data_IF_896081881086
#
_entry.id   IF_896081881086
#
_cell.length_a   1.000
_cell.length_b   1.000
_cell.length_c   1.000
_cell.angle_alpha   90.00
_cell.angle_beta   90.00
_cell.angle_gamma   90.00
#
_symmetry.space_group_name_H-M   'P 1'
#
loop_
_entity.id
_entity.type
_entity.pdbx_description
1 polymer ?
#
# COMPACT_ATOMS: atom_id res chain seq x y z
N UNK A 1 33.07 -30.33 45.83
CA UNK A 1 32.13 -29.61 45.28
C UNK A 1 32.36 -29.19 44.25
N UNK A 2 31.65 -29.35 43.14
CA UNK A 2 31.64 -28.97 41.63
C UNK A 2 31.49 -27.29 41.66
N UNK A 3 32.12 -26.40 41.32
CA UNK A 3 31.97 -25.24 41.38
C UNK A 3 30.90 -24.60 40.56
N UNK A 4 29.78 -24.31 41.07
CA UNK A 4 28.67 -23.85 40.27
C UNK A 4 29.12 -22.80 39.46
N UNK A 5 28.95 -23.13 38.04
CA UNK A 5 28.98 -22.02 37.03
C UNK A 5 28.55 -20.85 37.29
N UNK A 6 27.22 -20.63 37.40
CA UNK A 6 26.37 -19.46 37.81
C UNK A 6 26.54 -19.00 39.31
N UNK A 7 27.25 -18.36 39.88
CA UNK A 7 26.93 -18.51 41.96
C UNK A 7 25.64 -17.53 41.60
N UNK A 8 25.54 -16.71 42.95
CA UNK A 8 24.59 -16.28 43.15
C UNK A 8 24.65 -15.06 42.67
N UNK A 9 26.38 -14.20 43.03
CA UNK A 9 27.12 -13.23 43.42
C UNK A 9 27.28 -12.54 41.63
N UNK A 10 27.40 -13.64 41.15
CA UNK A 10 27.66 -13.07 39.33
C UNK A 10 26.89 -13.25 38.73
N UNK A 11 25.06 -14.27 39.01
CA UNK A 11 24.29 -13.80 38.59
C UNK A 11 23.29 -12.12 38.90
N UNK A 12 23.22 -12.16 40.12
CA UNK A 12 22.95 -10.57 40.67
C UNK A 12 23.79 -9.59 39.85
N UNK A 13 25.35 -9.87 39.79
CA UNK A 13 25.79 -8.74 39.23
C UNK A 13 24.65 -8.54 37.38
N UNK A 14 24.96 -9.48 36.79
CA UNK A 14 24.60 -9.86 35.94
C UNK A 14 23.23 -9.01 35.71
N UNK A 15 22.26 -9.42 36.29
CA UNK A 15 21.01 -9.08 36.22
C UNK A 15 20.99 -7.34 36.47
N UNK A 16 21.86 -6.71 37.46
CA UNK A 16 21.96 -5.24 37.44
C UNK A 16 22.23 -4.80 36.64
N UNK A 17 23.16 -5.15 36.06
CA UNK A 17 23.64 -4.84 34.77
C UNK A 17 22.76 -4.55 33.21
N UNK A 18 21.78 -5.14 33.85
CA UNK A 18 21.07 -6.00 32.75
C UNK A 18 19.49 -5.10 32.32
N UNK A 19 18.88 -5.12 31.35
CA UNK A 19 17.71 -4.83 31.59
C UNK A 19 17.05 -5.85 31.03
N UNK A 20 17.34 -7.01 30.23
CA UNK A 20 16.57 -8.47 30.00
C UNK A 20 17.75 -9.55 29.89
N UNK A 21 16.92 -10.52 29.84
CA UNK A 21 17.84 -11.73 29.80
C UNK A 21 18.67 -11.76 28.95
N UNK A 22 18.16 -11.47 27.64
CA UNK A 22 19.42 -11.29 26.48
C UNK A 22 20.83 -10.17 27.05
N UNK A 23 20.43 -9.63 27.55
CA UNK A 23 21.35 -8.81 28.26
C UNK A 23 22.17 -9.67 29.49
N UNK A 24 21.44 -10.22 30.31
CA UNK A 24 22.33 -11.16 30.85
C UNK A 24 23.50 -12.19 30.00
N UNK A 25 22.46 -12.63 29.45
CA UNK A 25 23.19 -13.43 28.65
C UNK A 25 24.77 -13.18 27.83
N UNK A 26 24.63 -11.76 27.34
CA UNK A 26 25.66 -11.18 26.74
C UNK A 26 26.77 -10.92 28.13
N UNK A 27 26.43 -10.31 28.97
CA UNK A 27 27.19 -9.63 29.46
C UNK A 27 27.78 -11.29 30.34
N UNK A 28 27.28 -12.00 30.74
CA UNK A 28 28.11 -13.24 30.91
C UNK A 28 28.53 -14.03 30.10
N UNK A 29 29.26 -13.18 28.81
CA UNK A 29 29.66 -13.89 27.28
C UNK A 29 29.10 -14.89 27.14
N UNK A 30 27.83 -15.10 26.41
CA UNK A 30 27.39 -16.27 26.94
C UNK A 30 26.01 -15.78 24.98
N UNK A 31 26.41 -16.69 23.78
CA UNK A 31 25.09 -16.95 23.06
C UNK A 31 23.93 -16.76 23.70
N UNK A 32 23.29 -16.11 23.30
CA UNK A 32 21.82 -15.51 22.99
C UNK A 32 21.38 -16.85 21.94
N UNK A 33 20.29 -18.07 23.19
CA UNK A 33 20.12 -19.02 22.66
C UNK A 33 18.74 -19.59 23.81
N UNK A 34 17.84 -20.23 23.54
CA UNK A 34 16.83 -20.33 24.41
C UNK A 34 16.74 -21.52 25.26
N UNK A 35 17.49 -23.08 25.33
CA UNK A 35 17.79 -23.17 25.97
C UNK A 35 18.82 -22.66 27.09
N UNK A 36 19.57 -21.98 26.96
CA UNK A 36 20.61 -20.88 28.22
C UNK A 36 19.31 -20.17 29.07
N UNK A 37 18.58 -19.56 28.14
CA UNK A 37 17.54 -18.13 28.58
C UNK A 37 16.65 -19.00 29.69
N UNK A 38 15.97 -20.16 29.25
CA UNK A 38 15.06 -20.77 30.18
C UNK A 38 15.98 -21.30 31.12
N UNK A 39 17.22 -21.92 31.24
CA UNK A 39 18.46 -22.48 32.61
C UNK A 39 18.61 -21.14 33.32
N UNK A 40 19.00 -19.69 32.50
CA UNK A 40 19.30 -19.17 33.63
C UNK A 40 17.92 -18.17 34.18
N UNK A 41 16.96 -18.30 33.16
CA UNK A 41 15.73 -17.73 34.21
C UNK A 41 15.73 -18.31 35.56
N UNK A 42 14.94 -19.98 35.36
CA UNK A 42 14.84 -20.92 37.08
C UNK A 42 15.94 -20.35 37.47
N UNK A 43 17.55 -20.15 37.42
CA UNK A 43 18.55 -20.03 38.49
C UNK A 43 18.15 -18.51 38.88
N UNK A 44 17.82 -18.03 38.37
CA UNK A 44 17.66 -16.03 38.92
C UNK A 44 16.72 -16.56 39.90
N UNK A 45 15.23 -17.11 39.41
CA UNK A 45 14.28 -17.66 40.06
C UNK A 45 14.08 -18.34 40.93
N UNK A 46 15.12 -19.44 41.16
CA UNK A 46 15.32 -20.50 42.47
C UNK A 46 16.19 -19.47 43.73
N UNK A 47 16.49 -18.50 43.40
CA UNK A 47 17.82 -17.83 44.07
C UNK A 47 17.08 -16.24 44.45
N UNK A 48 16.07 -16.27 44.13
CA UNK A 48 15.15 -14.82 44.64
C UNK A 48 15.40 -13.78 44.31
N UNK A 49 16.51 -13.33 42.91
CA UNK A 49 17.27 -12.16 42.57
C UNK A 49 16.21 -11.93 42.01
N UNK A 50 16.05 -10.04 42.50
CA UNK A 50 14.96 -9.48 41.91
C UNK A 50 15.36 -8.76 40.02
N UNK A 51 14.46 -8.99 39.54
CA UNK A 51 14.82 -8.87 37.95
C UNK A 51 13.36 -7.98 37.59
N UNK A 52 12.48 -7.01 38.47
CA UNK A 52 11.69 -6.56 37.91
C UNK A 52 11.67 -5.55 37.71
N UNK A 53 13.22 -4.72 37.01
CA UNK A 53 13.32 -3.94 36.10
C UNK A 53 13.55 -4.22 34.85
N UNK A 54 13.11 -5.36 34.46
CA UNK A 54 13.29 -5.85 32.87
C UNK A 54 12.15 -5.15 31.76
N UNK A 55 12.11 -5.01 31.28
CA UNK A 55 11.17 -4.34 30.18
C UNK A 55 10.62 -5.52 29.58
N UNK A 56 11.46 -6.36 28.97
CA UNK A 56 11.09 -7.59 28.59
C UNK A 56 10.37 -7.20 26.80
N UNK A 57 9.46 -7.65 26.23
CA UNK A 57 9.17 -6.66 25.29
C UNK A 57 8.85 -4.99 24.71
N UNK A 58 8.46 -4.72 26.09
CA UNK A 58 8.24 -3.14 26.55
C UNK A 58 9.34 -1.95 26.35
N UNK A 59 10.25 -2.34 25.76
CA UNK A 59 11.67 -1.64 25.22
C UNK A 59 11.39 -0.90 24.26
N UNK A 60 10.38 -0.85 23.66
CA UNK A 60 10.35 -0.41 22.36
C UNK A 60 8.71 0.18 22.25
N UNK A 61 7.71 -0.03 23.39
CA UNK A 61 6.53 0.03 23.56
C UNK A 61 5.75 1.56 23.05
N UNK A 62 6.11 2.61 23.44
CA UNK A 62 6.31 3.64 23.13
C UNK A 62 6.95 4.43 21.66
N UNK A 63 7.73 3.50 21.32
CA UNK A 63 8.66 4.25 19.96
C UNK A 63 7.93 4.08 19.12
N UNK A 64 7.51 4.24 17.83
CA UNK A 64 6.80 4.18 16.44
C UNK A 64 7.74 3.29 15.64
N UNK A 65 7.22 2.05 15.24
CA UNK A 65 8.15 1.77 13.76
C UNK A 65 8.91 2.32 13.18
N UNK A 66 10.17 2.03 12.63
CA UNK A 66 11.07 2.55 11.95
C UNK A 66 10.30 2.53 10.39
N UNK A 67 9.33 1.37 10.05
CA UNK A 67 9.01 1.70 9.18
C UNK A 67 7.37 2.39 9.01
N UNK A 68 7.04 2.64 10.22
CA UNK A 68 5.80 4.04 10.01
C UNK A 68 6.03 5.50 8.18
N UNK A 69 5.04 5.09 7.96
CA UNK A 69 4.92 6.50 6.88
C UNK A 69 4.51 7.39 7.63
N UNK A 70 4.83 8.78 7.28
CA UNK A 70 4.10 9.77 7.61
C UNK A 70 2.84 9.79 6.74
N UNK A 71 2.10 11.28 7.30
CA UNK A 71 0.59 11.50 6.55
C UNK A 71 0.97 11.52 5.14
N UNK A 72 2.24 12.11 4.77
CA UNK A 72 2.26 12.79 3.50
C UNK A 72 2.47 12.02 2.07
N UNK A 73 3.44 11.08 2.96
CA UNK A 73 3.37 9.58 2.27
C UNK A 73 2.73 8.56 1.84
N UNK A 74 1.42 8.32 2.93
CA UNK A 74 0.49 7.53 2.55
C UNK A 74 -0.64 8.17 1.87
N UNK A 75 -1.01 9.97 1.91
CA UNK A 75 -1.86 10.42 1.55
C UNK A 75 -1.84 10.51 0.38
N UNK A 76 -1.26 9.63 -0.88
CA UNK A 76 -0.82 10.64 -2.42
C UNK A 76 -1.89 9.50 -2.95
N UNK A 77 -1.83 9.68 -4.41
CA UNK A 77 -2.11 8.98 -5.44
C UNK A 77 -1.59 7.61 -6.01
N UNK A 78 -2.01 6.56 -5.71
CA UNK A 78 -0.92 5.13 -5.56
C UNK A 78 -1.27 4.37 -6.48
N UNK A 79 -0.40 3.96 -7.50
CA UNK A 79 -0.71 2.41 -8.86
C UNK A 79 -1.70 1.92 -8.26
N UNK A 80 -2.49 1.99 -9.34
CA UNK A 80 -3.52 1.00 -9.52
C UNK A 80 -3.27 -0.09 -9.26
N UNK A 81 -2.34 -0.97 -9.62
CA UNK A 81 -1.90 -2.35 -9.31
C UNK A 81 -1.26 -2.15 -7.77
N UNK A 82 -1.56 -1.58 -6.66
CA UNK A 82 -0.89 -1.83 -5.57
C UNK A 82 -2.16 -2.22 -5.16
N UNK A 83 -2.41 -3.13 -3.77
CA UNK A 83 -3.10 -3.40 -2.78
C UNK A 83 -3.76 -2.01 -1.91
N UNK A 84 -5.04 -2.31 -1.83
CA UNK A 84 -5.58 -1.37 -0.90
C UNK A 84 -5.08 -1.02 0.15
N UNK A 85 -4.74 0.31 0.39
CA UNK A 85 -4.06 0.61 2.05
C UNK A 85 -4.89 0.09 2.87
N UNK A 86 -4.15 -0.16 3.55
CA UNK A 86 -4.84 -0.50 5.28
C UNK A 86 -5.60 0.82 5.70
N UNK A 87 -6.83 0.27 6.22
CA UNK A 87 -7.97 1.33 6.80
C UNK A 87 -7.58 2.05 8.16
N UNK A 88 -6.28 1.64 9.16
CA UNK A 88 -5.95 1.98 9.87
C UNK A 88 -4.37 2.65 10.16
N UNK A 89 -4.38 2.88 8.66
CA UNK A 89 -3.10 3.50 8.43
C UNK A 89 -3.69 4.63 7.77
N UNK A 90 -4.79 4.66 7.55
CA UNK A 90 -5.65 6.08 6.19
C UNK A 90 -5.95 6.45 7.33
N UNK A 91 -6.74 6.30 8.06
CA UNK A 91 -7.33 6.26 9.90
C UNK A 91 -6.46 7.53 10.40
N UNK A 92 -4.98 6.63 10.67
CA UNK A 92 -3.98 7.46 11.46
C UNK A 92 -3.89 8.78 10.40
N UNK A 93 -3.25 8.17 9.20
CA UNK A 93 -2.50 9.52 8.47
C UNK A 93 -3.66 11.09 8.47
N UNK A 94 -4.74 10.26 8.18
CA UNK A 94 -6.48 11.60 8.68
C UNK A 94 -5.99 12.19 9.48
N UNK A 95 -5.97 11.57 10.76
CA UNK A 95 -6.01 11.97 12.29
C UNK A 95 -4.59 13.05 12.52
N UNK A 96 -3.66 12.60 12.32
CA UNK A 96 -2.23 13.14 12.19
C UNK A 96 -2.26 14.27 11.07
N UNK A 97 -2.71 14.87 9.99
CA UNK A 97 -3.26 15.88 9.32
C UNK A 97 -3.95 16.83 10.04
N UNK A 98 -4.56 16.46 11.37
CA UNK A 98 -5.26 17.53 11.69
C UNK A 98 -7.20 17.15 11.80
N UNK A 99 -7.32 16.41 10.55
CA UNK A 99 -8.70 16.06 10.26
C UNK A 99 -9.46 15.74 11.25
N UNK A 100 -10.28 16.55 11.85
CA UNK A 100 -11.44 16.14 12.34
C UNK A 100 -11.92 14.80 12.39
N UNK A 101 -12.41 13.39 13.39
CA UNK A 101 -13.04 12.64 13.52
C UNK A 101 -14.21 12.41 13.38
N UNK A 102 -14.94 13.17 12.31
CA UNK A 102 -15.82 13.03 12.82
C UNK A 102 -16.69 12.78 10.93
N UNK A 103 -18.33 12.25 11.11
CA UNK A 103 -18.72 11.93 9.61
C UNK A 103 -18.57 13.27 9.19
N UNK A 104 -18.48 13.19 7.84
CA UNK A 104 -18.44 14.21 7.00
C UNK A 104 -20.17 14.58 6.53
N UNK A 105 -20.85 13.62 6.74
CA UNK A 105 -22.52 14.05 6.03
C UNK A 105 -23.45 14.26 7.55
N UNK A 106 -23.32 13.23 8.82
CA UNK A 106 -24.19 13.88 10.14
C UNK A 106 -23.65 14.49 10.92
N UNK A 107 -21.98 15.03 10.97
CA UNK A 107 -21.33 15.55 11.79
C UNK A 107 -20.89 14.64 12.91
N UNK A 108 -21.82 13.48 13.18
CA UNK A 108 -21.56 12.44 14.31
C UNK A 108 -20.12 12.50 14.85
N UNK A 109 -19.85 12.59 15.86
CA UNK A 109 -17.98 12.42 16.12
C UNK A 109 -17.56 11.00 17.00
N UNK A 110 -18.12 9.93 16.25
CA UNK A 110 -17.95 8.99 16.60
C UNK A 110 -18.61 8.16 18.73
N UNK A 111 -19.76 8.67 18.16
CA UNK A 111 -21.01 7.67 19.18
C UNK A 111 -22.20 7.81 19.24
N UNK A 112 -22.68 6.40 19.32
CA UNK A 112 -23.91 5.84 19.23
C UNK A 112 -24.49 5.16 20.05
N UNK A 113 -26.09 5.67 20.94
CA UNK A 113 -26.36 4.96 21.90
C UNK A 113 -25.28 5.18 23.20
N UNK A 114 -24.51 6.42 23.40
CA UNK A 114 -23.75 6.52 24.51
C UNK A 114 -22.72 5.72 24.60
N UNK A 115 -22.19 4.93 23.22
CA UNK A 115 -21.26 4.19 23.02
C UNK A 115 -20.14 4.37 22.16
N UNK A 116 -18.81 4.66 21.91
CA UNK A 116 -18.19 4.68 21.18
C UNK A 116 -18.58 3.81 19.72
N UNK A 117 -18.47 4.64 18.93
CA UNK A 117 -18.53 4.37 17.86
C UNK A 117 -17.04 4.33 16.68
N UNK A 118 -16.67 3.15 16.07
CA UNK A 118 -15.52 3.44 14.78
C UNK A 118 -16.06 4.57 13.29
N UNK A 119 -15.46 5.25 13.20
CA UNK A 119 -16.28 5.83 12.19
C UNK A 119 -14.91 5.72 11.30
N UNK A 120 -15.45 5.42 9.85
CA UNK A 120 -15.08 4.49 8.75
C UNK A 120 -13.93 4.83 7.48
N UNK A 121 -13.36 4.93 7.15
CA UNK A 121 -12.46 6.06 6.02
C UNK A 121 -13.20 5.41 4.63
N UNK A 122 -13.93 6.31 4.14
CA UNK A 122 -14.67 6.23 3.17
C UNK A 122 -13.57 7.45 1.56
N UNK A 123 -13.95 6.49 0.22
CA UNK A 123 -12.92 7.59 -0.53
C UNK A 123 -13.91 7.72 -1.31
N UNK A 124 -14.48 9.27 -1.46
CA UNK A 124 -15.47 9.96 -2.06
C UNK A 124 -15.74 9.23 -3.40
N UNK A 125 -14.61 8.93 -4.94
CA UNK A 125 -14.73 8.76 -5.91
C UNK A 125 -14.67 7.00 -5.45
N UNK A 126 -14.89 6.57 -4.77
CA UNK A 126 -14.68 5.03 -4.33
C UNK A 126 -13.34 4.22 -5.00
N UNK A 127 -12.64 4.92 -5.49
CA UNK A 127 -11.01 4.45 -5.83
C UNK A 127 -10.29 4.18 -4.65
N UNK A 128 -9.88 2.69 -4.15
CA UNK A 128 -9.18 2.57 -3.56
C UNK A 128 -7.52 3.17 -3.25
N UNK A 129 -6.76 3.57 -4.42
CA UNK A 129 -5.47 3.63 -5.20
C UNK A 129 -5.70 5.66 -4.87
N UNK A 130 -6.69 6.31 -4.70
CA UNK A 130 -6.55 7.28 -4.46
C UNK A 130 -6.48 7.72 -3.30
N UNK A 131 -5.40 8.10 -2.50
CA UNK A 131 -5.65 7.87 -1.52
C UNK A 131 -5.01 9.57 -0.73
N UNK A 132 -5.47 10.35 -1.52
CA UNK A 132 -5.32 12.37 -0.89
C UNK A 132 -5.81 12.23 -0.56
N UNK A 133 -5.73 13.17 0.66
CA UNK A 133 -6.33 13.78 1.76
C UNK A 133 -7.61 14.17 1.60
N UNK A 134 -7.65 15.08 0.06
CA UNK A 134 -8.91 15.20 -0.20
C UNK A 134 -10.01 14.75 -0.93
N UNK A 135 -9.85 13.30 -1.32
CA UNK A 135 -10.60 12.19 -1.81
C UNK A 135 -10.87 11.26 -0.60
N UNK A 136 -10.72 11.66 0.59
CA UNK A 136 -10.61 10.41 1.64
C UNK A 136 -11.35 11.48 2.89
N UNK A 137 -13.13 10.67 3.33
CA UNK A 137 -13.38 11.26 4.64
C UNK A 137 -13.99 10.30 5.55
N UNK A 138 -14.29 10.73 6.83
CA UNK A 138 -14.74 9.94 7.97
C UNK A 138 -16.11 9.63 7.66
N UNK A 139 -16.82 8.50 7.64
CA UNK A 139 -18.22 8.31 7.90
C UNK A 139 -18.39 7.63 8.83
N UNK A 140 -19.80 7.68 9.61
CA UNK A 140 -20.42 6.76 10.81
C UNK A 140 -20.72 5.59 9.61
N UNK A 141 -20.72 4.24 10.41
CA UNK A 141 -21.51 2.88 9.89
C UNK A 141 -22.79 3.48 8.81
N UNK A 142 -23.49 3.93 9.32
CA UNK A 142 -24.87 4.63 9.01
C UNK A 142 -24.67 5.36 7.70
N UNK A 143 -24.09 6.58 7.58
CA UNK A 143 -23.82 6.93 6.96
C UNK A 143 -23.23 6.51 5.48
N UNK A 144 -22.33 5.74 5.56
CA UNK A 144 -21.26 5.27 4.83
C UNK A 144 -22.07 4.04 4.51
N UNK A 145 -23.26 3.10 4.25
CA UNK A 145 -24.04 2.48 4.53
C UNK A 145 -24.90 2.78 3.40
N UNK A 146 -24.76 4.04 3.30
CA UNK A 146 -26.05 4.69 1.97
C UNK A 146 -25.04 5.46 1.04
N UNK A 147 -23.90 5.36 0.79
CA UNK A 147 -22.89 5.26 -0.13
C UNK A 147 -23.03 4.69 -1.02
N UNK A 148 -22.68 5.60 -2.68
CA UNK A 148 -23.06 4.59 -4.20
C UNK A 148 -21.59 3.73 -4.01
N UNK A 149 -20.66 3.90 -3.36
CA UNK A 149 -19.85 3.11 -3.36
C UNK A 149 -19.43 1.90 -2.24
N UNK A 150 -20.44 1.75 -1.39
CA UNK A 150 -20.61 0.95 -0.28
C UNK A 150 -20.28 -0.24 -0.53
N UNK A 151 -19.59 -1.38 0.28
CA UNK A 151 -19.54 -2.79 0.20
C UNK A 151 -19.14 -3.41 -1.56
N UNK A 152 -19.13 -1.88 -2.28
CA UNK A 152 -19.09 -2.89 -4.05
C UNK A 152 -20.68 -2.51 -4.72
N UNK A 153 -21.19 -1.72 -4.25
CA UNK A 153 -22.55 -1.49 -4.97
C UNK A 153 -22.20 -0.25 -6.50
N UNK A 154 -21.20 0.41 -5.97
CA UNK A 154 -20.39 0.76 -7.05
C UNK A 154 -20.05 -0.26 -8.18
N UNK A 155 -20.20 -1.55 -7.85
CA UNK A 155 -20.24 -2.50 -8.75
C UNK A 155 -20.72 -2.04 -10.54
N UNK A 156 -22.00 -1.37 -10.44
CA UNK A 156 -22.92 -1.13 -11.57
C UNK A 156 -23.52 0.16 -11.74
N UNK A 157 -23.33 1.53 -12.20
CA UNK A 157 -24.38 1.57 -12.96
C UNK A 157 -23.35 2.43 -14.23
N UNK A 158 -23.59 1.97 -15.25
CA UNK A 158 -23.32 2.86 -16.73
C UNK A 158 -24.87 2.57 -17.57
N UNK A 159 -25.34 3.74 -17.34
CA UNK A 159 -26.69 3.69 -18.46
C UNK A 159 -26.28 4.35 -19.71
N UNK A 160 -25.02 4.78 -19.69
CA UNK A 160 -24.41 5.33 -20.81
C UNK A 160 -24.34 4.34 -21.76
N UNK A 161 -24.51 3.97 -22.57
CA UNK A 161 -24.08 3.06 -23.94
C UNK A 161 -23.86 3.65 -24.89
N UNK A 162 -22.46 3.72 -25.14
CA UNK A 162 -21.21 4.26 -26.56
C UNK A 162 -22.52 3.64 -27.48
N UNK A 163 -22.66 4.22 -28.18
CA UNK A 163 -23.17 3.24 -29.34
C UNK A 163 -22.42 3.76 -30.55
N UNK A 164 -21.57 3.00 -31.28
CA UNK A 164 -20.58 3.41 -32.68
C UNK A 164 -19.24 3.02 -31.99
N UNK A 165 -18.45 3.64 -33.04
CA UNK A 165 -16.74 3.77 -32.26
C UNK A 165 -16.49 4.30 -31.44
N UNK A 166 -15.42 4.21 -30.43
CA UNK A 166 -14.53 4.53 -29.21
C UNK A 166 -13.65 5.62 -29.69
N UNK A 167 -14.14 7.04 -29.97
CA UNK A 167 -13.02 7.90 -30.19
C UNK A 167 -12.32 8.87 -29.37
N UNK A 168 -11.21 9.20 -29.63
CA UNK A 168 -10.68 9.82 -28.43
C UNK A 168 -11.49 10.98 -27.74
N UNK A 169 -12.59 11.70 -28.74
CA UNK A 169 -13.41 12.39 -28.21
C UNK A 169 -14.18 11.74 -26.68
N UNK A 170 -14.41 10.80 -27.11
CA UNK A 170 -15.68 9.84 -25.82
C UNK A 170 -14.33 9.63 -24.97
N UNK A 171 -13.34 9.12 -25.45
CA UNK A 171 -12.50 8.86 -24.29
C UNK A 171 -11.73 9.49 -23.30
N UNK A 172 -12.13 11.19 -23.75
CA UNK A 172 -11.95 12.23 -23.04
C UNK A 172 -12.68 12.61 -22.56
N UNK A 173 -13.96 12.76 -22.39
CA UNK A 173 -15.23 12.85 -21.69
C UNK A 173 -15.26 11.89 -21.02
N UNK A 174 -15.43 10.03 -20.88
CA UNK A 174 -15.40 9.16 -19.78
C UNK A 174 -14.28 9.32 -18.90
N UNK A 175 -12.98 9.73 -19.14
CA UNK A 175 -11.65 9.98 -18.38
C UNK A 175 -11.70 11.41 -17.68
N UNK A 176 -12.36 12.56 -18.12
CA UNK A 176 -12.82 13.69 -17.40
C UNK A 176 -13.93 13.46 -16.50
N UNK A 177 -14.93 12.63 -16.79
CA UNK A 177 -16.10 12.33 -16.10
C UNK A 177 -15.30 11.48 -14.49
N UNK A 178 -14.16 10.87 -14.58
CA UNK A 178 -13.80 9.87 -13.74
C UNK A 178 -12.95 10.94 -13.02
N UNK A 179 -12.08 11.58 -13.58
CA UNK A 179 -11.33 12.87 -12.61
C UNK A 179 -12.29 13.56 -11.61
N UNK A 180 -13.57 13.87 -12.58
CA UNK A 180 -14.25 14.43 -11.28
C UNK A 180 -15.12 13.80 -10.35
N UNK A 181 -14.92 11.99 -10.35
CA UNK A 181 -15.81 11.74 -9.27
C UNK A 181 -16.91 11.30 -9.57
N UNK A 182 -17.76 11.92 -11.08
CA UNK A 182 -19.08 11.38 -11.18
C UNK A 182 -18.80 9.88 -12.03
N UNK A 183 -17.87 9.33 -12.17
CA UNK A 183 -17.83 7.89 -12.73
C UNK A 183 -16.79 7.12 -11.75
N UNK A 184 -16.86 6.11 -11.68
CA UNK A 184 -15.85 4.88 -11.40
C UNK A 184 -14.48 4.38 -12.10
N UNK A 185 -13.70 4.49 -12.15
CA UNK A 185 -12.65 3.96 -12.79
C UNK A 185 -13.09 2.49 -13.96
N UNK A 186 -13.72 1.41 -12.91
CA UNK A 186 -14.12 0.61 -13.43
C UNK A 186 -15.25 0.57 -14.10
N UNK A 187 -16.19 1.64 -14.00
CA UNK A 187 -17.31 2.24 -14.80
C UNK A 187 -17.15 2.83 -16.50
N UNK A 188 -15.83 3.20 -16.14
CA UNK A 188 -15.02 3.91 -17.30
C UNK A 188 -14.83 2.77 -18.23
N UNK A 189 -13.82 1.52 -17.43
CA UNK A 189 -13.06 0.64 -18.07
C UNK A 189 -14.31 -0.35 -18.78
N UNK A 190 -15.48 -0.42 -18.70
CA UNK A 190 -16.65 -1.13 -19.16
C UNK A 190 -17.44 -0.17 -20.22
N UNK A 191 -17.49 0.84 -20.18
CA UNK A 191 -17.78 1.67 -21.38
C UNK A 191 -16.97 2.14 -22.18
N UNK A 192 -15.30 2.14 -21.82
CA UNK A 192 -14.71 2.17 -23.21
C UNK A 192 -14.17 0.88 -23.75
N UNK A 193 -14.46 0.14 -23.09
CA UNK A 193 -14.65 -1.44 -23.53
C UNK A 193 -12.82 -2.00 -23.61
N UNK A 194 -12.64 -1.53 -22.59
CA UNK A 194 -10.94 -1.19 -21.81
C UNK A 194 -10.93 -2.44 -20.72
N UNK A 195 -9.17 -2.79 -20.72
CA UNK A 195 -8.57 -3.18 -19.12
C UNK A 195 -8.54 -1.95 -18.34
N UNK A 196 -9.30 -2.37 -17.07
CA UNK A 196 -9.25 -0.71 -15.78
C UNK A 196 -8.16 -0.43 -15.82
N UNK A 197 -6.71 -0.70 -16.14
CA UNK A 197 -5.76 -0.18 -15.98
C UNK A 197 -5.49 0.62 -17.24
N UNK A 198 -6.18 0.34 -18.49
CA UNK A 198 -5.59 1.34 -19.10
C UNK A 198 -7.10 3.17 -19.42
N UNK A 199 -7.67 2.76 -18.06
CA UNK A 199 -8.19 4.36 -17.74
C UNK A 199 -7.05 4.81 -17.18
N UNK A 200 -6.41 4.15 -16.40
CA UNK A 200 -4.97 5.01 -15.85
C UNK A 200 -4.00 5.85 -16.79
N UNK A 201 -3.76 5.23 -18.33
CA UNK A 201 -3.08 5.55 -19.34
C UNK A 201 -3.89 6.71 -19.94
N UNK A 202 -4.98 6.64 -19.90
CA UNK A 202 -6.03 8.10 -20.73
C UNK A 202 -5.79 9.05 -19.47
N UNK A 203 -6.11 8.46 -18.36
CA UNK A 203 -5.71 9.79 -17.25
C UNK A 203 -4.26 10.27 -17.33
N UNK A 204 -3.27 9.64 -17.51
CA UNK A 204 -1.92 10.33 -17.28
C UNK A 204 -1.54 10.68 -18.26
N UNK A 205 -1.87 10.59 -19.92
CA UNK A 205 -2.15 10.85 -20.94
C UNK A 205 -3.09 12.54 -21.01
N UNK A 206 -4.22 12.38 -20.67
CA UNK A 206 -4.95 13.66 -20.56
C UNK A 206 -3.95 14.75 -20.02
N UNK A 207 -3.19 14.67 -18.51
CA UNK A 207 -2.70 15.46 -17.80
C UNK A 207 -1.27 15.64 -18.49
N UNK A 208 -0.58 15.20 -19.13
CA UNK A 208 0.84 15.07 -19.42
C UNK A 208 0.76 16.19 -20.72
N UNK A 209 -0.31 16.12 -21.65
CA UNK A 209 -0.42 16.80 -22.88
C UNK A 209 -1.93 17.19 -23.77
N UNK A 210 -2.67 16.95 -22.56
CA UNK A 210 -3.66 17.71 -22.93
C UNK A 210 -4.82 16.97 -23.16
N UNK A 211 -4.22 15.67 -24.40
CA UNK A 211 -5.42 14.56 -25.00
C UNK A 211 -4.55 13.36 -24.97
N UNK A 212 -5.30 12.96 -25.57
CA UNK A 212 -5.11 11.00 -25.82
C UNK A 212 -4.41 10.33 -26.71
N UNK A 213 -4.03 11.78 -27.53
CA UNK A 213 -3.11 11.56 -28.84
C UNK A 213 -1.49 11.38 -28.27
N UNK A 214 -0.51 10.87 -28.21
CA UNK A 214 0.58 11.05 -27.94
C UNK A 214 1.64 12.65 -28.91
N UNK A 215 2.18 13.26 -28.49
CA UNK A 215 2.69 14.52 -29.20
C UNK A 215 3.69 13.77 -30.72
N UNK A 216 3.33 14.23 -31.48
CA UNK A 216 4.23 13.51 -32.19
C UNK A 216 5.78 13.88 -32.26
N UNK A 217 6.08 12.53 -32.29
CA UNK A 217 7.74 12.28 -32.18
C UNK A 217 8.51 13.08 -33.26
N UNK A 218 9.26 13.94 -31.83
CA UNK A 218 10.22 14.72 -32.60
C UNK A 218 11.31 13.77 -33.18
N UNK A 219 11.25 14.13 -34.86
CA UNK A 219 12.10 13.50 -35.33
C UNK A 219 13.41 14.02 -35.00
N UNK A 220 14.70 12.84 -35.16
CA UNK A 220 16.01 13.10 -34.76
C UNK A 220 16.09 13.96 -33.58
N UNK A 221 17.08 12.87 -32.50
CA UNK A 221 18.28 12.95 -32.07
C UNK A 221 18.87 11.01 -32.10
N UNK A 222 18.90 10.58 -32.89
CA UNK A 222 19.91 9.35 -32.50
C UNK A 222 20.89 9.12 -31.52
N UNK A 223 20.64 8.50 -30.32
CA UNK A 223 21.60 8.51 -29.00
C UNK A 223 23.07 7.66 -29.85
N UNK A 224 24.14 8.44 -29.87
CA UNK A 224 25.58 8.04 -29.97
C UNK A 224 25.48 6.78 -28.95
N UNK A 225 25.28 5.40 -29.21
CA UNK A 225 25.79 3.90 -28.45
C UNK A 225 27.20 4.04 -29.40
N UNK A 226 28.24 4.36 -28.53
CA UNK A 226 29.50 3.88 -29.06
C UNK A 226 29.41 2.58 -27.50
N UNK A 227 29.17 1.05 -28.32
CA UNK A 227 29.58 -0.05 -27.65
C UNK A 227 29.10 -1.33 -29.01
N UNK A 228 31.13 -1.56 -29.33
CA UNK A 228 30.67 -2.70 -30.54
C UNK A 228 30.39 -4.10 -30.12
N UNK A 229 29.84 -4.46 -31.07
CA UNK A 229 29.27 -5.95 -31.35
C UNK A 229 29.76 -6.31 -32.19
N UNK A 230 30.70 -7.11 -32.59
CA UNK A 230 30.76 -8.66 -33.50
C UNK A 230 29.68 -8.68 -34.65
N UNK A 231 30.83 -9.15 -35.76
CA UNK A 231 30.29 -9.62 -36.75
C UNK A 231 29.90 -11.10 -36.79
N UNK A 232 28.86 -11.46 -37.28
CA UNK A 232 28.45 -12.56 -37.67
C UNK A 232 27.71 -12.63 -38.86
N UNK A 233 28.02 -13.97 -39.80
CA UNK A 233 28.29 -13.36 -41.30
C UNK A 233 26.62 -13.79 -41.94
N UNK A 234 26.71 -13.28 -43.27
CA UNK A 234 25.88 -14.38 -44.22
C UNK A 234 26.07 -15.74 -44.05
N UNK A 235 24.63 -15.95 -44.60
CA UNK A 235 23.62 -16.65 -45.10
C UNK A 235 22.90 -16.70 -46.11
N UNK A 236 22.98 -16.74 -47.18
CA UNK A 236 22.20 -16.50 -48.24
C UNK A 236 21.23 -17.59 -48.63
N UNK A 237 19.89 -17.52 -48.87
CA UNK A 237 19.11 -18.87 -49.31
C UNK A 237 17.77 -18.10 -49.93
N UNK A 238 17.55 -18.44 -51.34
CA UNK A 238 16.76 -17.85 -52.01
C UNK A 238 15.76 -18.75 -52.57
N UNK A 239 14.99 -18.38 -52.98
CA UNK A 239 13.85 -18.59 -54.01
C UNK A 239 12.66 -19.98 -53.45
N UNK A 240 11.42 -19.54 -54.21
CA UNK A 240 10.15 -20.45 -53.87
C UNK A 240 8.37 -19.95 -54.01
N UNK A 241 8.28 -19.44 -55.31
CA UNK A 241 7.29 -18.95 -55.81
C UNK A 241 5.97 -20.05 -55.41
N UNK A 242 4.75 -18.84 -56.04
CA UNK A 242 3.09 -19.08 -55.82
C UNK A 242 3.08 -20.95 -56.04
N UNK A 243 2.26 -21.07 -55.29
CA UNK A 243 0.67 -21.73 -55.78
C UNK A 243 -0.39 -21.56 -55.01
N UNK A 244 -1.61 -21.23 -55.49
CA UNK A 244 -3.20 -21.18 -54.86
C UNK A 244 -3.80 -21.13 -56.11
N UNK A 245 -5.30 -21.41 -56.26
CA UNK A 245 -5.64 -22.91 -55.96
C UNK A 245 -6.10 -23.61 -56.06
N UNK A 246 -7.29 -24.31 -56.17
CA UNK A 246 -9.00 -23.84 -56.04
C UNK A 246 -10.19 -24.74 -54.82
N UNK A 247 -10.78 -23.88 -54.59
CA UNK A 247 -12.18 -24.17 -54.29
C UNK A 247 -12.53 -25.06 -54.61
N UNK A 248 -13.63 -25.92 -54.13
CA UNK A 248 -15.21 -26.67 -54.15
C UNK A 248 -15.85 -26.53 -53.01
#
# INVERSE_FOLDING_TARGET
>A
MAKARYTQEVLKEAVIASTSMAGVMRHLGLRPAGGTHAHLRRRIDQLGIDSSHFTGQSHAHNRPSSRRRRPEEVMIERPTTRKREAPHVLRRALTESGRPCRCADCGNGGEWQGRPMTLQVDHINGMHWDCRADNLRFLCPNCHSQTRTFAGRNRFECTYVVEGPITDEIRIDVITRVNRGEISAAAASRLLKCAPWTIRQYRDRLTETGGLKPPPRKRGVRPTTDAGSITRAAINGSAGTTASPPAV
#
